data_IF_323767678276
#
_entry.id   IF_323767678276
#
_cell.length_a   1.000
_cell.length_b   1.000
_cell.length_c   1.000
_cell.angle_alpha   90.00
_cell.angle_beta   90.00
_cell.angle_gamma   90.00
#
_symmetry.space_group_name_H-M   'P 1'
#
loop_
_entity.id
_entity.type
_entity.pdbx_description
1 polymer ?
#
# COMPACT_ATOMS: atom_id res chain seq x y z
N UNK A 1 -38.81 -11.87 30.04
CA UNK A 1 -37.57 -12.57 29.71
C UNK A 1 -36.96 -13.64 28.34
N UNK A 2 -37.82 -13.70 27.78
CA UNK A 2 -37.85 -14.33 26.26
C UNK A 2 -36.79 -12.85 25.23
N UNK A 3 -37.26 -11.40 25.44
CA UNK A 3 -36.41 -10.12 24.58
C UNK A 3 -35.14 -9.88 25.35
N UNK A 4 -34.50 -10.79 26.77
CA UNK A 4 -33.33 -10.08 27.19
C UNK A 4 -32.60 -11.00 26.61
N UNK A 5 -32.98 -12.42 26.72
CA UNK A 5 -32.10 -13.60 26.10
C UNK A 5 -31.43 -12.66 24.79
N UNK A 6 -32.91 -12.35 23.61
CA UNK A 6 -32.27 -12.34 22.41
C UNK A 6 -31.24 -11.19 22.47
N UNK A 7 -31.30 -10.13 23.42
CA UNK A 7 -30.13 -9.31 23.19
C UNK A 7 -29.04 -9.67 23.73
N UNK A 8 -29.23 -10.36 24.52
CA UNK A 8 -27.48 -11.22 25.16
C UNK A 8 -26.92 -11.59 24.04
N UNK A 9 -27.64 -12.69 23.45
CA UNK A 9 -27.44 -12.85 21.91
C UNK A 9 -26.90 -12.33 21.36
N UNK A 10 -27.38 -11.27 20.13
CA UNK A 10 -26.59 -10.34 19.86
C UNK A 10 -25.63 -9.66 20.27
N UNK A 11 -25.51 -9.22 21.19
CA UNK A 11 -24.25 -8.77 21.74
C UNK A 11 -23.17 -9.44 21.70
N UNK A 12 -23.24 -10.80 22.30
CA UNK A 12 -21.96 -12.26 22.48
C UNK A 12 -21.66 -12.02 20.78
N UNK A 13 -22.99 -12.35 19.84
CA UNK A 13 -22.49 -12.52 18.36
C UNK A 13 -21.49 -11.35 17.91
N UNK A 14 -21.94 -9.79 18.17
CA UNK A 14 -20.85 -8.95 17.79
C UNK A 14 -20.12 -8.38 18.64
N UNK A 15 -19.51 -9.10 19.78
CA UNK A 15 -18.20 -8.90 20.14
C UNK A 15 -17.62 -10.09 19.71
N UNK A 16 -18.10 -11.35 19.55
CA UNK A 16 -16.98 -12.19 18.58
C UNK A 16 -16.77 -12.15 17.39
N UNK A 17 -17.72 -11.66 16.83
CA UNK A 17 -17.22 -11.11 15.60
C UNK A 17 -16.12 -9.81 15.24
N UNK A 18 -15.82 -8.88 15.97
CA UNK A 18 -14.57 -8.01 16.28
C UNK A 18 -14.01 -8.76 16.52
N UNK A 19 -13.65 -9.79 17.63
CA UNK A 19 -12.66 -10.10 17.94
C UNK A 19 -12.36 -11.14 17.29
N UNK A 20 -12.88 -11.76 16.06
CA UNK A 20 -12.36 -12.75 15.49
C UNK A 20 -11.83 -12.06 14.25
N UNK A 21 -12.11 -11.00 13.49
CA UNK A 21 -11.60 -10.31 12.67
C UNK A 21 -10.44 -9.74 12.64
N UNK A 22 -10.06 -9.38 14.73
CA UNK A 22 -8.82 -8.58 14.39
C UNK A 22 -7.52 -9.73 14.96
N UNK A 23 -8.30 -11.08 15.22
CA UNK A 23 -7.46 -11.94 15.43
C UNK A 23 -6.51 -12.50 14.10
N UNK A 24 -7.55 -12.47 13.20
CA UNK A 24 -7.54 -13.24 11.72
C UNK A 24 -6.51 -12.09 11.06
N UNK A 25 -6.57 -11.01 11.05
CA UNK A 25 -5.91 -9.91 10.46
C UNK A 25 -4.10 -9.79 11.17
N UNK A 26 -4.20 -10.53 12.39
CA UNK A 26 -3.26 -10.31 12.82
C UNK A 26 -1.87 -11.68 12.57
N UNK A 27 -3.20 -12.65 12.56
CA UNK A 27 -1.91 -14.26 12.28
C UNK A 27 -1.87 -13.84 10.36
N UNK A 28 -2.61 -13.32 9.56
CA UNK A 28 -2.19 -13.14 8.12
C UNK A 28 -1.12 -12.10 8.31
N UNK A 29 -1.16 -11.18 9.09
CA UNK A 29 0.20 -10.27 8.94
C UNK A 29 1.40 -10.84 9.23
N UNK A 30 1.38 -11.88 10.48
CA UNK A 30 2.00 -12.78 10.77
C UNK A 30 3.22 -13.66 9.69
N UNK A 31 2.07 -14.03 9.02
CA UNK A 31 2.34 -15.13 8.59
C UNK A 31 2.75 -14.02 6.93
N UNK A 32 2.11 -13.32 6.31
CA UNK A 32 2.83 -12.17 5.48
C UNK A 32 4.32 -12.00 5.26
N UNK A 33 4.45 -11.55 6.74
CA UNK A 33 6.09 -10.66 7.00
C UNK A 33 6.81 -12.39 7.35
N UNK A 34 6.64 -13.18 8.12
CA UNK A 34 7.78 -14.81 7.63
C UNK A 34 7.78 -14.87 6.76
N UNK A 35 6.94 -15.20 5.12
CA UNK A 35 7.25 -15.15 3.89
C UNK A 35 8.17 -14.16 3.11
N UNK A 36 7.55 -12.80 3.48
CA UNK A 36 8.30 -11.51 3.10
C UNK A 36 9.83 -11.60 3.42
N UNK A 37 10.11 -11.89 5.01
CA UNK A 37 11.55 -12.13 5.44
C UNK A 37 12.53 -13.04 4.54
N UNK A 38 11.47 -13.81 3.74
CA UNK A 38 12.08 -15.48 3.12
C UNK A 38 12.33 -14.91 1.78
N UNK A 39 11.95 -13.79 1.02
CA UNK A 39 12.31 -13.23 0.16
C UNK A 39 11.09 -13.12 -1.03
N UNK A 40 9.86 -13.68 -0.24
CA UNK A 40 8.84 -13.83 -1.52
C UNK A 40 8.39 -12.65 -1.70
N UNK A 41 8.04 -12.27 -3.00
CA UNK A 41 7.94 -10.82 -3.34
C UNK A 41 6.24 -10.65 -3.39
N UNK A 42 5.50 -11.19 -3.51
CA UNK A 42 4.29 -11.58 -3.14
C UNK A 42 4.15 -11.24 -1.26
N UNK A 43 4.32 -11.66 -1.37
CA UNK A 43 4.42 -11.58 0.85
C UNK A 43 4.99 -10.28 1.11
N UNK A 44 6.00 -10.06 0.30
CA UNK A 44 6.44 -8.32 0.44
C UNK A 44 5.71 -7.45 0.13
N UNK A 45 5.11 -7.29 -0.88
CA UNK A 45 3.84 -6.41 -1.18
C UNK A 45 2.62 -6.66 -0.38
N UNK A 46 2.41 -7.79 0.31
CA UNK A 46 1.25 -7.85 1.42
C UNK A 46 1.68 -7.03 2.48
N UNK A 47 2.92 -7.29 2.78
CA UNK A 47 3.48 -7.10 4.19
C UNK A 47 3.59 -4.85 4.06
N UNK A 48 4.13 -4.88 2.76
CA UNK A 48 4.19 -3.28 2.42
C UNK A 48 2.30 -2.86 2.58
N UNK A 49 1.28 -3.21 1.97
CA UNK A 49 -0.28 -3.08 1.85
C UNK A 49 -0.42 -3.30 3.34
N UNK A 50 -0.46 -4.06 4.52
CA UNK A 50 -0.32 -4.51 6.12
C UNK A 50 -0.29 -2.90 6.45
N UNK A 51 1.06 -3.06 6.21
CA UNK A 51 1.68 -1.37 7.37
C UNK A 51 1.04 -0.11 6.58
N UNK A 52 0.78 -0.21 5.31
CA UNK A 52 0.17 1.24 4.92
C UNK A 52 -1.21 1.44 5.21
N UNK A 53 -2.19 0.15 5.57
CA UNK A 53 -3.32 0.10 6.12
C UNK A 53 -3.99 0.39 7.47
N UNK A 54 -2.20 -0.21 8.41
CA UNK A 54 -2.64 -0.94 9.41
C UNK A 54 -3.45 -1.98 9.62
N UNK A 55 -3.38 -3.35 8.99
CA UNK A 55 -3.83 -4.22 9.23
C UNK A 55 -3.13 -5.03 9.96
N UNK A 56 -3.40 -5.39 10.93
CA UNK A 56 -2.76 -6.50 11.87
C UNK A 56 -1.60 -6.16 13.05
N UNK A 57 -1.55 -4.80 12.48
CA UNK A 57 -0.31 -3.85 13.16
C UNK A 57 -0.32 -3.03 13.06
N UNK A 58 0.45 -1.47 13.63
CA UNK A 58 0.19 -0.02 13.28
C UNK A 58 0.73 0.48 12.00
N UNK A 59 0.27 1.38 11.70
CA UNK A 59 0.29 1.82 10.39
C UNK A 59 1.66 2.60 10.63
N UNK A 60 2.45 2.07 9.45
CA UNK A 60 3.53 2.97 8.83
C UNK A 60 3.92 2.74 7.99
N UNK A 61 4.26 4.09 7.25
CA UNK A 61 4.11 4.11 5.80
C UNK A 61 5.89 4.01 5.70
N UNK A 62 6.76 4.15 6.39
CA UNK A 62 8.44 3.99 6.41
C UNK A 62 8.79 2.52 5.67
N UNK A 63 7.83 1.49 6.82
CA UNK A 63 8.06 0.75 6.46
C UNK A 63 7.34 -0.14 5.58
N UNK A 64 6.28 0.70 4.95
CA UNK A 64 5.36 0.29 3.48
C UNK A 64 6.06 0.17 2.57
N UNK A 65 6.68 1.57 2.34
CA UNK A 65 7.91 1.76 1.65
C UNK A 65 8.74 0.89 1.68
N UNK A 66 9.62 0.50 2.56
CA UNK A 66 10.46 -0.32 2.80
C UNK A 66 10.50 -1.56 1.82
N UNK A 67 8.84 -2.32 2.24
CA UNK A 67 8.57 -3.54 1.90
C UNK A 67 8.12 -3.60 0.26
N UNK A 68 7.45 -2.69 0.33
CA UNK A 68 7.53 -2.25 -1.48
C UNK A 68 8.43 -1.92 -2.42
N UNK A 69 9.31 -1.44 -2.12
CA UNK A 69 10.78 -1.56 -2.56
C UNK A 69 11.03 -2.94 -2.57
N UNK A 70 10.97 -3.65 -1.54
CA UNK A 70 11.81 -5.51 -1.96
C UNK A 70 10.75 -5.91 -3.12
N UNK A 71 9.71 -5.88 -2.85
CA UNK A 71 8.47 -6.37 -4.14
C UNK A 71 9.04 -5.63 -5.19
N UNK A 72 9.35 -3.89 -5.44
CA UNK A 72 9.70 -4.08 -6.80
C UNK A 72 10.62 -3.93 -6.97
N UNK A 73 11.69 -4.27 -6.20
CA UNK A 73 12.95 -5.40 -7.02
C UNK A 73 12.92 -6.50 -7.95
N UNK A 74 11.75 -6.96 -7.34
CA UNK A 74 11.93 -8.78 -7.71
C UNK A 74 10.71 -8.37 -8.69
N UNK A 75 10.30 -6.97 -9.51
CA UNK A 75 9.46 -7.09 -10.61
C UNK A 75 7.94 -6.80 -9.87
N UNK A 76 7.56 -7.01 -8.78
CA UNK A 76 6.33 -6.98 -8.58
C UNK A 76 5.30 -6.04 -8.88
N UNK A 77 4.44 -6.00 -9.92
CA UNK A 77 3.80 -5.20 -11.14
C UNK A 77 3.19 -3.68 -9.96
N UNK A 78 2.94 -4.40 -8.82
CA UNK A 78 1.49 -3.22 -8.17
C UNK A 78 2.61 -2.58 -7.04
N UNK A 79 3.49 -2.69 -7.09
CA UNK A 79 4.67 -1.95 -5.87
C UNK A 79 5.20 -0.95 -6.19
N UNK A 80 5.57 -0.36 -7.35
CA UNK A 80 5.98 0.57 -8.13
C UNK A 80 4.99 2.25 -7.95
N UNK A 81 3.56 1.21 -8.05
CA UNK A 81 2.46 2.13 -8.10
C UNK A 81 2.07 2.68 -6.56
N UNK A 82 2.13 1.93 -5.56
CA UNK A 82 2.01 2.48 -3.94
C UNK A 82 2.76 3.11 -4.11
N UNK A 83 4.42 2.83 -3.99
CA UNK A 83 5.13 3.86 -3.84
C UNK A 83 5.32 5.10 -3.98
N UNK A 84 4.94 5.41 -5.67
CA UNK A 84 4.50 6.80 -5.89
C UNK A 84 3.40 7.42 -5.42
N UNK A 85 2.23 6.95 -5.03
CA UNK A 85 1.15 7.52 -4.36
C UNK A 85 1.98 7.98 -3.28
N UNK A 86 2.59 7.25 -2.66
CA UNK A 86 2.56 7.86 -0.96
C UNK A 86 3.91 8.80 -1.47
N UNK A 87 4.35 9.11 -2.19
CA UNK A 87 5.52 9.83 -1.92
C UNK A 87 4.21 11.18 -2.34
N UNK A 88 3.85 10.78 -3.59
CA UNK A 88 2.86 11.96 -4.50
C UNK A 88 1.67 13.00 -3.02
N UNK A 89 1.00 11.98 -2.25
CA UNK A 89 0.15 12.70 -1.46
C UNK A 89 0.51 13.65 -0.46
N UNK A 90 1.68 13.26 0.06
CA UNK A 90 2.48 13.93 0.99
C UNK A 90 1.58 13.98 2.53
N UNK A 91 0.60 13.34 2.60
CA UNK A 91 0.27 13.23 4.03
C UNK A 91 0.50 12.39 4.73
N UNK A 92 1.57 11.39 4.53
CA UNK A 92 2.02 10.32 5.78
C UNK A 92 3.80 10.57 5.85
N UNK A 93 4.09 11.32 4.25
CA UNK A 93 5.45 11.50 4.52
C UNK A 93 6.32 12.69 3.58
N UNK A 94 7.34 13.13 3.75
CA UNK A 94 7.38 14.46 2.43
C UNK A 94 7.04 13.90 1.28
N UNK A 95 6.70 14.56 0.74
CA UNK A 95 6.49 14.38 -0.88
C UNK A 95 7.46 14.72 -1.80
N UNK A 96 7.52 13.73 -2.63
CA UNK A 96 9.12 13.74 -3.69
C UNK A 96 8.17 13.63 -4.78
N UNK A 97 7.67 14.90 -5.87
CA UNK A 97 7.43 14.75 -6.72
C UNK A 97 8.10 13.93 -7.98
N UNK A 98 9.15 14.47 -8.05
CA UNK A 98 10.17 13.51 -9.01
C UNK A 98 10.62 12.19 -8.44
N UNK A 99 10.36 11.68 -7.41
CA UNK A 99 10.23 10.07 -6.89
C UNK A 99 9.45 9.65 -7.25
N UNK A 100 8.09 10.04 -6.98
CA UNK A 100 6.62 9.69 -7.21
C UNK A 100 6.66 9.49 -8.99
N UNK A 101 6.71 10.42 -9.60
CA UNK A 101 7.15 10.10 -11.24
C UNK A 101 7.89 9.14 -11.45
N UNK A 102 8.92 8.49 -11.14
CA UNK A 102 9.78 7.77 -11.57
C UNK A 102 9.10 6.23 -11.45
N UNK A 103 8.80 6.35 -9.94
CA UNK A 103 7.97 5.10 -9.58
C UNK A 103 6.87 4.63 -10.35
N UNK A 104 6.27 5.92 -11.03
CA UNK A 104 5.11 5.83 -11.96
C UNK A 104 5.12 5.56 -12.96
N UNK A 105 6.33 5.84 -13.98
CA UNK A 105 6.56 5.59 -15.23
C UNK A 105 7.26 3.78 -14.99
N UNK A 106 7.95 3.73 -13.76
CA UNK A 106 8.28 2.01 -13.55
C UNK A 106 6.93 1.27 -13.98
N UNK A 107 5.75 1.73 -12.98
CA UNK A 107 4.07 1.32 -12.97
C UNK A 107 4.18 0.94 -14.10
N UNK A 108 4.14 2.13 -15.18
CA UNK A 108 3.83 2.02 -16.49
C UNK A 108 4.21 0.91 -17.28
N UNK A 109 5.72 0.96 -17.25
CA UNK A 109 6.20 -0.07 -17.69
C UNK A 109 6.16 -1.46 -17.76
N UNK A 110 5.27 -1.95 -16.58
CA UNK A 110 4.44 -2.59 -15.99
C UNK A 110 3.29 -3.11 -16.24
N UNK A 111 3.07 -2.54 -17.42
CA UNK A 111 1.37 -2.29 -17.67
C UNK A 111 0.90 -1.80 -16.33
N UNK A 112 0.66 -1.09 -15.35
CA UNK A 112 -0.10 -0.61 -14.51
C UNK A 112 -1.04 0.65 -15.12
N UNK A 113 -2.44 0.43 -15.24
CA UNK A 113 -3.09 0.74 -16.49
C UNK A 113 -3.14 2.45 -15.14
N UNK A 114 -3.79 2.26 -13.53
CA UNK A 114 -3.54 3.73 -13.34
C UNK A 114 -2.43 4.67 -13.18
N UNK A 115 -1.32 3.98 -13.41
CA UNK A 115 -0.24 4.63 -13.67
C UNK A 115 -0.01 5.81 -14.63
N UNK A 116 -0.62 4.56 -16.03
CA UNK A 116 -0.25 5.16 -17.30
C UNK A 116 -1.61 6.28 -17.15
N UNK A 117 -3.01 6.34 -16.57
CA UNK A 117 -3.58 7.55 -16.82
C UNK A 117 -3.50 8.45 -15.64
N UNK A 118 -2.57 8.68 -15.12
CA UNK A 118 -1.83 9.55 -13.93
C UNK A 118 -1.14 10.20 -15.07
N UNK A 119 0.14 9.56 -15.83
CA UNK A 119 1.03 10.05 -16.56
C UNK A 119 0.48 10.53 -17.70
N UNK A 120 -0.61 9.95 -18.39
CA UNK A 120 -1.16 10.94 -19.51
C UNK A 120 -1.99 11.96 -19.07
N UNK A 121 -2.67 11.99 -18.14
CA UNK A 121 -3.14 13.51 -17.32
C UNK A 121 -2.25 14.45 -17.35
N UNK A 122 -0.39 13.93 -16.66
CA UNK A 122 0.52 15.02 -16.62
C UNK A 122 0.81 15.28 -17.92
N UNK A 123 1.31 14.57 -19.26
CA UNK A 123 1.76 14.71 -20.19
C UNK A 123 0.66 15.34 -21.00
N UNK A 124 -0.57 16.11 -21.00
CA UNK A 124 -1.84 16.46 -20.60
C UNK A 124 -1.35 18.11 -20.60
N UNK A 125 -1.07 18.62 -19.65
CA UNK A 125 -0.92 19.43 -18.81
C UNK A 125 0.23 19.94 -19.97
N UNK A 126 0.48 21.22 -20.28
CA UNK A 126 1.27 21.86 -21.39
C UNK A 126 2.29 21.93 -21.04
N UNK A 127 2.57 22.51 -19.76
CA UNK A 127 3.87 22.77 -18.68
C UNK A 127 4.77 22.00 -17.97
N UNK A 128 4.43 20.83 -17.60
CA UNK A 128 4.86 19.91 -17.38
C UNK A 128 5.93 18.78 -18.27
N UNK A 129 6.98 19.18 -18.43
CA UNK A 129 7.69 18.04 -19.35
C UNK A 129 8.39 17.23 -18.05
N UNK A 130 7.62 15.86 -17.92
CA UNK A 130 8.45 14.70 -16.98
C UNK A 130 9.92 15.00 -16.82
N UNK A 131 10.71 15.15 -17.98
CA UNK A 131 12.41 15.01 -17.96
C UNK A 131 12.42 16.79 -17.30
N UNK A 132 11.79 17.47 -17.13
CA UNK A 132 12.25 18.61 -16.74
C UNK A 132 11.78 18.43 -14.48
N UNK A 133 11.01 18.04 -14.63
CA UNK A 133 10.90 17.44 -13.31
C UNK A 133 11.64 16.80 -12.60
N UNK A 134 12.32 15.82 -13.79
CA UNK A 134 13.58 14.95 -13.13
C UNK A 134 14.54 15.30 -13.34
N UNK A 135 14.76 16.76 -13.88
CA UNK A 135 16.08 17.31 -14.52
C UNK A 135 16.13 18.44 -12.93
N UNK A 136 15.07 18.71 -12.06
CA UNK A 136 15.55 19.23 -11.28
C UNK A 136 16.19 18.64 -9.83
N UNK A 137 16.40 17.59 -9.86
CA UNK A 137 16.91 16.60 -8.88
C UNK A 137 18.51 15.84 -9.11
N UNK A 138 18.87 16.76 -9.96
CA UNK A 138 20.65 16.23 -10.57
C UNK A 138 21.57 17.34 -9.48
#
# INVERSE_FOLDING_TARGET
MRSFIKGLILLIFFINHSSIFSVDEKEDFVYDLSLATQGISVSQYNTGVNYSLGRGIDRDMEKAVYWYQRANEQGHSKAPFNIAIIYSDGKYLEPDLALAIKYFLIAEERNNKEAKIFLDELRSFKNLSIESALSLNC
#
